data_IF_992871639270
#
_entry.id   IF_992871639270
#
_cell.length_a   1.000
_cell.length_b   1.000
_cell.length_c   1.000
_cell.angle_alpha   90.00
_cell.angle_beta   90.00
_cell.angle_gamma   90.00
#
_symmetry.space_group_name_H-M   'P 1'
#
loop_
_entity.id
_entity.type
_entity.pdbx_description
1 polymer ?
#
# COMPACT_ATOMS: atom_id res chain seq x y z
N UNK A 1 16.91 -9.69 -6.35
CA UNK A 1 17.01 -8.37 -6.36
C UNK A 1 17.47 -7.95 -7.99
N UNK A 2 17.12 -6.72 -8.28
CA UNK A 2 17.27 -6.45 -10.10
C UNK A 2 19.12 -6.66 -9.96
N UNK A 3 19.76 -7.03 -11.33
CA UNK A 3 21.04 -6.50 -11.27
C UNK A 3 21.29 -4.72 -10.97
N UNK A 4 22.83 -4.95 -10.71
CA UNK A 4 23.28 -3.48 -10.28
C UNK A 4 24.32 -3.60 -11.75
N UNK A 5 23.85 -2.29 -11.95
CA UNK A 5 24.45 -1.60 -13.15
C UNK A 5 25.88 -0.80 -12.31
N UNK A 6 26.74 -0.21 -12.57
CA UNK A 6 27.90 0.28 -12.17
C UNK A 6 28.15 1.01 -13.03
N UNK A 7 28.14 2.56 -12.20
CA UNK A 7 29.03 3.31 -13.36
C UNK A 7 29.97 4.30 -11.97
N UNK A 8 31.06 3.85 -11.38
CA UNK A 8 31.50 3.93 -10.40
C UNK A 8 32.42 5.78 -10.52
N UNK A 9 31.95 6.39 -10.27
CA UNK A 9 32.50 8.24 -10.30
C UNK A 9 33.87 7.83 -9.23
N UNK A 10 34.46 8.98 -10.02
CA UNK A 10 35.59 9.90 -9.79
C UNK A 10 35.95 10.90 -8.78
N UNK A 11 34.33 11.12 -8.59
CA UNK A 11 34.06 12.68 -7.92
C UNK A 11 33.22 12.55 -6.73
N UNK A 12 33.08 13.35 -5.91
CA UNK A 12 31.82 13.95 -5.02
C UNK A 12 31.76 12.78 -3.56
N UNK A 13 32.70 12.16 -3.55
CA UNK A 13 33.03 11.40 -2.49
C UNK A 13 34.19 11.29 -1.77
N UNK A 14 34.25 10.68 -0.24
CA UNK A 14 35.39 10.93 0.45
C UNK A 14 35.63 9.04 1.08
N UNK A 15 36.91 8.89 0.80
CA UNK A 15 37.59 7.46 0.86
C UNK A 15 36.77 6.92 2.66
N UNK A 16 36.51 5.94 2.56
CA UNK A 16 35.71 4.74 4.01
C UNK A 16 36.19 3.91 3.70
N UNK A 17 35.50 3.05 4.86
CA UNK A 17 35.46 1.49 4.88
C UNK A 17 34.19 0.99 5.37
N UNK A 18 33.47 -0.05 4.80
CA UNK A 18 32.12 -0.60 5.10
C UNK A 18 31.56 -0.92 6.92
N UNK A 19 32.66 -0.82 7.44
CA UNK A 19 32.55 -0.90 8.86
C UNK A 19 32.06 0.84 9.36
N UNK A 20 31.79 1.78 8.79
CA UNK A 20 31.10 3.11 8.99
C UNK A 20 29.78 3.06 9.25
N UNK A 21 29.01 1.65 7.95
CA UNK A 21 27.96 1.91 7.99
C UNK A 21 27.15 1.58 8.86
N UNK A 22 25.91 2.59 9.33
CA UNK A 22 24.80 2.37 10.56
C UNK A 22 23.64 2.74 9.62
N UNK A 23 23.68 3.42 8.92
CA UNK A 23 22.20 4.36 8.39
C UNK A 23 21.44 3.91 7.12
N UNK A 24 20.85 4.18 6.60
CA UNK A 24 20.29 3.89 4.81
C UNK A 24 19.71 5.22 4.81
N UNK A 25 19.81 5.99 3.73
CA UNK A 25 18.93 7.18 3.82
C UNK A 25 18.34 7.09 2.46
N UNK A 26 16.90 7.85 2.58
CA UNK A 26 16.19 7.60 1.15
C UNK A 26 15.70 8.55 1.10
N UNK A 27 16.11 8.87 -0.31
CA UNK A 27 15.91 10.34 -1.16
C UNK A 27 15.01 10.27 -2.00
N UNK A 28 15.09 11.22 -3.24
CA UNK A 28 14.31 11.27 -4.16
C UNK A 28 15.17 12.64 -5.13
N UNK A 29 15.30 12.08 -6.38
CA UNK A 29 16.12 12.65 -7.44
C UNK A 29 15.65 14.33 -7.62
N UNK A 30 14.52 14.19 -7.15
CA UNK A 30 14.26 15.86 -7.52
C UNK A 30 14.46 16.44 -8.64
N UNK A 31 14.15 16.30 -9.80
CA UNK A 31 14.50 15.96 -11.40
C UNK A 31 13.60 14.89 -12.22
N UNK A 32 13.56 14.92 -13.74
CA UNK A 32 12.84 13.95 -14.35
C UNK A 32 13.50 13.15 -14.68
N UNK A 33 15.09 12.73 -14.42
CA UNK A 33 15.95 12.10 -15.39
C UNK A 33 16.06 10.87 -15.00
N UNK A 34 16.06 9.77 -15.57
CA UNK A 34 16.01 8.48 -14.60
C UNK A 34 17.73 7.79 -14.06
N UNK A 35 17.91 6.55 -13.80
CA UNK A 35 18.99 6.13 -12.57
C UNK A 35 20.29 6.72 -13.35
N UNK A 36 20.52 6.15 -14.79
CA UNK A 36 21.79 6.12 -15.94
C UNK A 36 22.40 7.51 -15.82
N UNK A 37 21.45 8.11 -16.12
CA UNK A 37 21.59 9.69 -16.57
C UNK A 37 22.13 10.63 -15.57
N UNK A 38 21.13 10.38 -13.83
CA UNK A 38 21.74 11.22 -12.74
C UNK A 38 23.06 10.24 -12.04
N UNK A 39 23.20 8.90 -12.48
CA UNK A 39 24.69 8.88 -12.53
C UNK A 39 25.68 9.33 -12.90
N UNK A 40 25.29 9.62 -14.51
CA UNK A 40 26.47 9.88 -15.02
C UNK A 40 26.50 11.41 -14.54
N UNK A 41 25.44 12.41 -14.40
CA UNK A 41 25.76 13.20 -13.87
C UNK A 41 26.35 14.07 -12.28
N UNK A 42 26.63 12.83 -12.04
CA UNK A 42 26.92 13.17 -10.22
C UNK A 42 28.51 12.30 -10.47
N UNK A 43 28.81 11.57 -11.36
CA UNK A 43 29.73 11.24 -12.11
C UNK A 43 31.00 11.64 -12.81
N UNK A 44 30.55 12.70 -13.35
CA UNK A 44 31.30 13.33 -14.76
C UNK A 44 31.50 14.71 -14.20
N UNK A 45 32.07 14.84 -12.72
CA UNK A 45 32.71 16.09 -12.39
C UNK A 45 32.19 16.55 -10.83
N UNK A 46 32.98 17.71 -10.59
CA UNK A 46 32.00 17.83 -9.03
C UNK A 46 31.01 19.07 -8.87
N UNK A 47 30.46 17.93 -8.36
CA UNK A 47 28.52 18.34 -7.91
C UNK A 47 28.32 18.83 -6.88
N UNK A 48 29.35 19.19 -5.80
CA UNK A 48 29.15 19.06 -4.50
C UNK A 48 28.32 17.97 -3.96
N UNK A 49 27.58 16.98 -4.44
CA UNK A 49 26.80 16.26 -3.76
C UNK A 49 26.73 14.81 -5.12
N UNK A 50 26.81 13.84 -4.46
CA UNK A 50 26.32 12.02 -4.64
C UNK A 50 25.95 11.61 -4.38
N UNK A 51 24.89 10.21 -4.94
CA UNK A 51 24.52 9.05 -3.64
C UNK A 51 25.24 7.58 -3.92
N UNK A 52 24.93 7.11 -3.27
CA UNK A 52 25.87 5.51 -3.45
C UNK A 52 25.26 4.59 -4.92
N UNK A 53 23.29 4.67 -4.68
CA UNK A 53 22.76 4.46 -5.81
C UNK A 53 21.71 5.26 -6.04
N UNK A 54 21.41 4.91 -7.47
CA UNK A 54 20.14 5.39 -8.29
C UNK A 54 19.29 4.25 -8.68
N UNK A 55 17.84 4.25 -8.20
CA UNK A 55 16.65 3.44 -8.58
C UNK A 55 16.02 4.10 -9.56
N UNK A 56 16.03 3.25 -10.92
CA UNK A 56 15.02 3.93 -12.20
C UNK A 56 13.47 3.54 -12.24
N UNK A 57 12.73 3.87 -13.43
CA UNK A 57 11.75 3.99 -13.81
C UNK A 57 11.24 3.03 -13.80
N UNK A 58 12.40 2.00 -14.43
CA UNK A 58 11.39 0.54 -14.94
C UNK A 58 12.18 -0.38 -13.42
N UNK A 59 13.15 0.36 -12.47
CA UNK A 59 13.35 -0.39 -11.56
C UNK A 59 14.61 -0.92 -11.57
N UNK A 60 15.40 -0.53 -12.30
CA UNK A 60 16.99 -0.34 -12.85
C UNK A 60 17.77 0.17 -11.84
N UNK A 61 18.73 -0.49 -11.36
CA UNK A 61 19.62 -0.17 -10.23
C UNK A 61 20.89 0.38 -11.00
N UNK A 62 21.34 1.50 -10.72
CA UNK A 62 22.96 2.27 -10.76
C UNK A 62 23.62 2.72 -9.89
N UNK A 63 25.43 1.88 -9.73
CA UNK A 63 25.72 2.38 -8.32
C UNK A 63 27.11 3.26 -8.74
N UNK A 64 26.99 4.47 -8.40
CA UNK A 64 27.49 5.75 -8.43
C UNK A 64 28.90 5.58 -7.52
N UNK A 65 28.73 5.71 -6.09
CA UNK A 65 30.05 5.37 -5.23
C UNK A 65 29.96 4.01 -4.50
N UNK A 66 30.64 3.28 -3.96
CA UNK A 66 31.38 2.62 -3.38
C UNK A 66 30.74 2.57 -2.33
N UNK A 67 30.28 1.60 -1.75
CA UNK A 67 29.29 1.51 -0.12
C UNK A 67 30.56 1.57 0.42
N UNK A 68 31.62 1.17 0.25
CA UNK A 68 32.80 1.74 1.30
C UNK A 68 32.76 3.55 1.69
N UNK A 69 33.00 3.53 0.47
CA UNK A 69 33.17 5.19 0.70
C UNK A 69 32.24 6.28 0.92
N UNK A 70 32.36 7.65 1.22
CA UNK A 70 31.05 8.16 1.99
C UNK A 70 30.51 9.10 0.70
N UNK A 71 29.53 9.39 0.01
CA UNK A 71 29.06 9.54 -0.72
C UNK A 71 28.00 10.85 -0.13
N UNK A 72 28.41 11.89 -0.91
CA UNK A 72 27.83 13.17 -0.53
C UNK A 72 26.49 13.70 -0.29
N UNK A 73 25.80 12.98 0.35
CA UNK A 73 24.14 13.06 0.07
C UNK A 73 23.10 13.33 1.14
N UNK A 74 23.59 13.45 2.12
CA UNK A 74 22.69 14.34 3.37
C UNK A 74 23.56 15.18 4.27
N UNK A 75 24.52 16.00 3.74
CA UNK A 75 25.15 16.67 4.03
C UNK A 75 24.67 18.24 4.46
N UNK A 76 24.49 19.16 5.57
CA UNK A 76 23.51 20.53 5.97
C UNK A 76 24.61 20.82 6.96
N UNK A 77 23.87 21.92 7.41
CA UNK A 77 24.51 23.10 7.96
C UNK A 77 24.08 22.77 9.33
N UNK A 78 22.90 22.04 9.74
CA UNK A 78 22.22 22.14 10.62
C UNK A 78 21.51 20.27 10.82
N UNK A 79 21.80 20.03 11.38
CA UNK A 79 20.80 18.32 11.58
C UNK A 79 20.09 17.73 12.60
N UNK A 80 19.23 17.74 12.33
CA UNK A 80 17.56 16.96 13.10
C UNK A 80 18.08 15.81 13.55
N UNK A 81 18.62 14.75 13.13
CA UNK A 81 18.94 13.81 13.48
C UNK A 81 19.94 13.73 14.43
N UNK A 82 20.18 13.19 15.52
CA UNK A 82 21.28 13.21 16.53
C UNK A 82 22.18 12.89 15.86
N UNK A 83 22.36 11.37 14.91
CA UNK A 83 23.78 10.29 14.72
C UNK A 83 23.74 10.19 13.19
N UNK A 84 22.70 10.45 12.85
CA UNK A 84 22.84 9.93 11.28
C UNK A 84 23.49 11.27 10.37
N UNK A 85 25.05 11.17 9.57
CA UNK A 85 25.50 11.77 8.75
C UNK A 85 25.97 11.10 7.37
N UNK A 86 26.51 11.67 6.08
CA UNK A 86 27.38 11.39 5.39
C UNK A 86 28.45 10.13 5.28
N UNK A 87 29.09 10.23 6.55
CA UNK A 87 30.08 9.41 7.27
C UNK A 87 30.17 8.15 7.74
N UNK A 88 28.83 7.76 7.80
CA UNK A 88 27.93 6.78 8.43
C UNK A 88 26.65 6.02 7.59
N UNK A 89 26.21 6.67 6.58
CA UNK A 89 25.16 6.17 5.47
C UNK A 89 25.64 5.97 4.35
N UNK A 90 24.66 4.62 3.59
CA UNK A 90 24.37 4.67 2.61
C UNK A 90 22.78 5.49 2.02
N UNK A 91 23.43 6.39 0.80
CA UNK A 91 22.25 7.24 0.06
C UNK A 91 21.87 6.45 -0.94
N UNK A 92 20.18 6.27 -0.88
CA UNK A 92 19.08 5.49 -2.30
C UNK A 92 18.42 6.70 -2.66
N UNK A 93 18.77 7.37 -3.98
CA UNK A 93 18.34 8.25 -4.87
C UNK A 93 17.35 7.32 -5.36
N UNK A 94 15.56 7.69 -5.91
CA UNK A 94 14.59 6.92 -6.27
C UNK A 94 14.20 7.98 -7.16
N UNK A 95 14.44 7.71 -8.57
CA UNK A 95 13.73 8.24 -9.76
C UNK A 95 12.14 8.62 -9.80
N UNK A 96 11.71 9.87 -9.98
CA UNK A 96 10.95 10.49 -9.63
C UNK A 96 9.78 11.10 -10.63
N UNK A 97 8.64 10.99 -10.87
CA UNK A 97 7.86 11.84 -12.55
C UNK A 97 6.98 12.59 -11.56
N UNK A 98 6.57 13.96 -12.24
CA UNK A 98 5.59 15.24 -11.81
C UNK A 98 4.71 15.05 -12.60
N UNK A 99 3.18 15.18 -12.22
CA UNK A 99 2.25 15.35 -12.55
C UNK A 99 2.14 16.51 -13.75
N UNK A 100 2.50 17.71 -13.27
CA UNK A 100 2.81 19.23 -13.85
C UNK A 100 4.15 19.71 -13.96
N UNK A 101 4.81 19.99 -15.25
CA UNK A 101 5.89 20.21 -15.63
C UNK A 101 5.76 21.91 -15.40
N UNK A 102 5.29 22.47 -14.76
CA UNK A 102 4.76 24.17 -15.08
C UNK A 102 5.94 24.45 -13.80
N UNK A 103 6.05 23.65 -12.56
CA UNK A 103 6.98 24.23 -12.05
C UNK A 103 7.91 23.12 -11.50
N UNK A 104 8.82 22.83 -10.53
CA UNK A 104 9.64 22.08 -10.54
C UNK A 104 10.11 22.35 -8.78
N UNK A 105 9.45 22.72 -8.00
CA UNK A 105 9.55 23.16 -6.70
C UNK A 105 9.82 22.15 -5.66
N UNK A 106 9.99 21.68 -4.56
CA UNK A 106 10.55 20.57 -3.58
C UNK A 106 9.41 20.27 -2.99
N UNK A 107 8.30 21.60 -2.78
CA UNK A 107 7.05 21.70 -2.18
C UNK A 107 6.30 21.67 -3.04
N UNK A 108 6.55 21.09 -4.26
CA UNK A 108 4.96 20.61 -4.93
C UNK A 108 4.60 19.08 -4.65
N UNK A 109 3.29 18.98 -4.24
CA UNK A 109 2.71 17.88 -3.79
C UNK A 109 2.35 17.19 -5.07
N UNK A 110 2.83 17.34 -6.72
CA UNK A 110 2.06 16.43 -7.30
C UNK A 110 3.22 15.05 -7.62
N UNK A 111 4.67 15.27 -6.72
CA UNK A 111 5.41 13.83 -7.45
C UNK A 111 5.26 13.12 -6.99
N UNK A 112 5.39 11.93 -7.19
CA UNK A 112 5.24 10.61 -7.51
C UNK A 112 6.53 9.57 -7.84
N UNK A 113 6.32 7.96 -7.56
CA UNK A 113 7.00 7.30 -7.57
C UNK A 113 6.33 6.35 -8.58
N UNK A 114 7.23 5.63 -9.25
CA UNK A 114 6.92 4.39 -10.25
C UNK A 114 6.68 3.22 -9.49
N UNK A 115 5.81 2.36 -9.82
CA UNK A 115 5.54 1.29 -9.11
C UNK A 115 6.87 0.46 -9.10
N UNK A 116 7.53 0.01 -10.32
CA UNK A 116 9.09 -0.76 -10.48
C UNK A 116 10.01 0.43 -9.57
N UNK A 117 9.86 1.26 -9.47
CA UNK A 117 11.14 2.23 -8.81
C UNK A 117 11.14 1.58 -6.80
N UNK A 118 9.77 2.03 -6.76
CA UNK A 118 9.52 1.78 -5.25
C UNK A 118 9.81 0.22 -4.72
N UNK A 119 9.66 -0.96 -5.99
CA UNK A 119 10.00 -1.98 -5.75
C UNK A 119 11.58 -2.36 -5.64
N UNK A 120 11.87 -1.98 -6.67
CA UNK A 120 13.53 -1.88 -6.94
C UNK A 120 14.16 -1.37 -5.50
N UNK A 121 13.82 -0.22 -4.55
CA UNK A 121 14.29 0.42 -4.00
C UNK A 121 14.31 -0.42 -2.37
N UNK A 122 13.16 -1.40 -2.64
CA UNK A 122 12.98 -1.97 -1.03
C UNK A 122 13.48 -3.20 -1.41
N UNK A 123 14.18 -3.96 -2.29
CA UNK A 123 14.77 -4.92 -2.17
C UNK A 123 15.75 -4.54 -2.25
N UNK A 124 16.72 -3.57 -2.88
CA UNK A 124 17.90 -3.21 -2.70
C UNK A 124 17.97 -2.35 -1.02
N UNK A 125 17.26 -2.32 -0.27
CA UNK A 125 17.51 -1.55 0.63
C UNK A 125 17.07 -2.88 2.14
N UNK A 126 16.69 -3.68 1.31
CA UNK A 126 16.77 -5.25 2.17
C UNK A 126 17.99 -5.53 2.30
N UNK A 127 18.21 -5.76 0.76
CA UNK A 127 19.74 -6.49 0.49
C UNK A 127 20.85 -5.71 1.21
N UNK A 128 20.91 -4.40 1.55
CA UNK A 128 21.62 -3.96 2.02
C UNK A 128 21.72 -3.64 3.52
N UNK A 129 20.53 -3.86 4.04
CA UNK A 129 20.13 -3.95 5.69
C UNK A 129 21.06 -5.02 5.89
N UNK A 130 20.71 -6.31 5.12
CA UNK A 130 21.25 -7.99 5.28
C UNK A 130 22.90 -7.70 5.72
N UNK A 131 23.56 -6.89 4.54
CA UNK A 131 24.39 -6.96 3.81
C UNK A 131 25.45 -6.27 5.22
N UNK A 132 24.98 -5.53 5.80
CA UNK A 132 25.74 -4.56 6.42
C UNK A 132 24.95 -4.31 8.39
N UNK A 133 23.87 -5.52 8.38
CA UNK A 133 23.31 -5.60 9.58
C UNK A 133 22.82 -3.94 9.82
N UNK A 134 22.22 -3.66 9.18
CA UNK A 134 21.44 -1.79 9.32
C UNK A 134 19.56 -2.43 9.54
N UNK A 135 19.51 -2.39 10.73
CA UNK A 135 18.34 -2.47 11.03
C UNK A 135 16.99 -1.42 10.94
N UNK A 136 15.76 -2.49 10.65
CA UNK A 136 14.73 -1.00 9.82
C UNK A 136 15.03 0.14 10.30
N UNK A 137 14.92 0.51 11.76
CA UNK A 137 14.59 1.73 12.58
C UNK A 137 15.45 2.92 12.14
N UNK A 138 16.88 2.01 11.40
CA UNK A 138 18.04 3.08 10.92
C UNK A 138 17.91 3.39 9.32
N UNK A 139 16.63 3.04 9.03
CA UNK A 139 16.24 3.03 7.07
C UNK A 139 15.55 4.52 7.38
N UNK A 140 15.55 5.49 7.31
CA UNK A 140 15.49 6.61 7.28
C UNK A 140 14.92 7.76 6.06
N UNK A 141 14.63 8.62 6.23
CA UNK A 141 14.34 10.04 4.92
C UNK A 141 15.58 10.85 5.30
N UNK A 142 15.91 11.39 4.02
CA UNK A 142 16.73 12.65 4.52
C UNK A 142 15.91 13.94 4.81
N UNK A 143 14.61 14.16 5.22
CA UNK A 143 13.75 14.51 5.86
C UNK A 143 14.19 14.29 7.17
N UNK A 144 14.46 13.00 7.91
CA UNK A 144 14.54 12.54 9.22
C UNK A 144 16.05 13.01 9.70
N UNK A 145 17.01 13.10 8.34
CA UNK A 145 18.37 13.59 8.96
C UNK A 145 18.26 15.31 8.92
N UNK A 146 17.52 16.26 8.32
CA UNK A 146 18.28 17.39 8.25
C UNK A 146 17.06 18.56 8.17
N UNK A 147 15.91 17.52 8.10
CA UNK A 147 14.24 18.52 7.58
C UNK A 147 14.36 18.92 6.13
N UNK A 148 15.01 18.82 5.06
CA UNK A 148 14.70 18.91 4.14
C UNK A 148 13.37 18.16 3.56
N UNK A 149 12.70 18.48 2.47
CA UNK A 149 11.40 17.62 1.59
C UNK A 149 11.92 16.67 0.72
N UNK A 150 12.56 15.81 1.23
CA UNK A 150 13.41 14.75 0.69
C UNK A 150 12.99 13.33 1.33
N UNK A 151 12.30 11.99 0.65
CA UNK A 151 11.65 12.38 -0.32
C UNK A 151 10.80 12.78 -1.12
N UNK A 152 10.44 13.75 -1.41
CA UNK A 152 8.82 15.01 -1.48
C UNK A 152 7.53 13.55 -1.45
N UNK A 153 7.22 12.41 -2.07
CA UNK A 153 6.86 11.97 -1.98
C UNK A 153 5.91 10.67 -0.63
N UNK A 154 7.48 10.62 0.37
CA UNK A 154 7.43 10.26 1.35
C UNK A 154 6.88 11.15 2.43
N UNK A 155 7.67 12.73 2.54
CA UNK A 155 7.29 13.22 3.11
C UNK A 155 6.11 13.38 3.31
N UNK A 156 5.29 14.15 2.23
CA UNK A 156 3.65 14.46 2.30
C UNK A 156 2.71 13.40 1.88
N UNK A 157 3.09 12.31 1.67
CA UNK A 157 2.45 10.79 1.41
C UNK A 157 1.48 10.67 0.76
N UNK A 158 1.36 11.91 -0.48
CA UNK A 158 -0.17 12.27 -1.01
C UNK A 158 -0.14 11.08 -2.44
N UNK A 159 0.72 10.12 -2.71
CA UNK A 159 0.88 9.08 -3.62
C UNK A 159 0.71 7.94 -3.12
N UNK A 160 0.34 6.86 -4.34
CA UNK A 160 0.13 5.34 -3.86
C UNK A 160 0.66 4.69 -2.94
N UNK A 161 1.99 5.42 -2.71
CA UNK A 161 3.36 4.78 -2.40
C UNK A 161 4.08 5.78 -0.81
N UNK A 162 3.28 5.29 0.34
CA UNK A 162 3.64 6.03 1.21
C UNK A 162 5.02 5.48 2.35
N UNK A 163 5.44 6.40 2.92
CA UNK A 163 6.53 6.39 3.99
C UNK A 163 6.35 4.64 4.81
N UNK A 164 5.33 4.78 5.07
CA UNK A 164 4.87 3.79 6.04
C UNK A 164 4.68 2.50 5.65
N UNK A 165 4.42 2.21 4.27
CA UNK A 165 4.44 1.17 3.33
C UNK A 165 5.38 0.73 2.95
N UNK A 166 6.85 1.62 2.52
CA UNK A 166 8.18 1.31 2.71
C UNK A 166 8.78 1.00 3.32
N UNK A 167 8.47 1.33 5.03
CA UNK A 167 9.14 0.32 6.16
C UNK A 167 8.52 -0.88 6.44
N UNK A 168 7.21 -0.99 6.38
CA UNK A 168 7.02 -2.10 6.65
C UNK A 168 7.20 -3.12 6.03
N UNK A 169 7.28 -2.75 3.83
CA UNK A 169 8.23 -3.35 3.22
C UNK A 169 9.61 -3.92 3.20
N UNK A 170 10.03 -3.35 4.19
CA UNK A 170 11.78 -3.32 4.06
C UNK A 170 11.98 -4.21 5.74
N UNK A 171 10.98 -4.17 6.44
CA UNK A 171 10.88 -4.29 8.05
C UNK A 171 10.70 -5.74 7.99
N UNK A 172 10.49 -6.72 6.37
CA UNK A 172 10.07 -8.32 6.97
C UNK A 172 8.57 -8.87 7.19
N UNK A 173 7.90 -7.59 7.49
CA UNK A 173 6.54 -7.89 8.09
C UNK A 173 5.97 -7.71 6.80
N UNK A 174 5.30 -8.54 6.02
CA UNK A 174 5.67 -8.82 5.00
C UNK A 174 4.36 -7.93 4.10
N UNK A 175 4.44 -6.95 3.78
CA UNK A 175 3.80 -6.25 2.83
C UNK A 175 4.46 -5.40 1.52
N UNK A 176 4.74 -6.03 0.58
CA UNK A 176 5.05 -5.33 -0.47
C UNK A 176 4.48 -4.03 -0.61
N UNK A 177 4.79 -3.28 -1.29
CA UNK A 177 3.47 -2.32 -1.66
C UNK A 177 3.21 -3.01 -3.27
N UNK A 178 2.33 -3.94 -3.26
CA UNK A 178 1.35 -4.04 -4.16
C UNK A 178 0.49 -3.32 -3.93
N UNK A 179 -0.31 -3.05 -4.94
CA UNK A 179 -1.90 -3.15 -4.99
C UNK A 179 -1.78 -4.51 -4.44
N UNK A 180 -1.94 -4.79 -3.85
CA UNK A 180 -2.23 -6.21 -2.86
C UNK A 180 -2.15 -6.92 -1.95
N UNK A 181 -3.52 -6.36 -1.44
CA UNK A 181 -3.92 -7.26 -0.41
C UNK A 181 -4.33 -8.43 -0.41
N UNK A 182 -4.30 -9.21 0.53
CA UNK A 182 -4.69 -11.13 -0.13
C UNK A 182 -5.76 -11.09 -1.30
N UNK A 183 -5.43 -11.79 -2.66
CA UNK A 183 -6.02 -12.16 -3.54
C UNK A 183 -7.09 -13.62 -3.09
N UNK A 184 -8.18 -13.12 -3.47
CA UNK A 184 -9.01 -14.53 -3.58
C UNK A 184 -8.43 -15.74 -4.09
N UNK A 185 -7.44 -15.59 -5.27
CA UNK A 185 -6.82 -16.62 -5.79
C UNK A 185 -5.70 -17.24 -4.95
N UNK A 186 -6.07 -16.64 -3.81
CA UNK A 186 -4.63 -17.19 -2.35
C UNK A 186 -5.22 -18.19 -1.94
N UNK A 187 -6.55 -18.63 -2.21
CA UNK A 187 -7.98 -19.32 -1.49
C UNK A 187 -8.19 -20.46 -2.10
N UNK A 188 -7.22 -20.65 -3.32
CA UNK A 188 -7.74 -21.76 -3.95
C UNK A 188 -6.67 -23.05 -3.38
N UNK A 189 -7.42 -24.44 -3.55
CA UNK A 189 -6.77 -25.60 -3.00
C UNK A 189 -6.69 -25.72 -1.28
N UNK A 190 -7.27 -24.57 -0.88
CA UNK A 190 -7.07 -24.40 0.87
C UNK A 190 -8.82 -24.96 1.08
N UNK A 191 -8.44 -25.98 1.88
CA UNK A 191 -9.40 -26.57 3.11
C UNK A 191 -11.13 -25.53 3.50
N UNK A 192 -12.37 -25.62 3.70
CA UNK A 192 -13.06 -24.55 4.14
C UNK A 192 -12.83 -24.37 5.43
N UNK A 193 -11.81 -25.03 6.37
CA UNK A 193 -11.37 -24.77 7.31
C UNK A 193 -10.23 -23.71 7.43
N UNK A 194 -9.42 -24.42 6.84
CA UNK A 194 -7.96 -23.66 6.55
C UNK A 194 -8.31 -21.74 5.61
N UNK A 195 -9.40 -22.13 4.92
CA UNK A 195 -10.01 -20.74 4.32
C UNK A 195 -10.60 -19.57 5.09
N UNK A 196 -11.23 -20.66 6.14
CA UNK A 196 -12.14 -20.06 7.53
C UNK A 196 -11.12 -18.88 8.03
N UNK A 197 -9.85 -19.84 8.45
CA UNK A 197 -9.00 -19.17 9.74
C UNK A 197 -8.12 -18.14 8.73
N UNK A 198 -7.67 -18.31 7.37
CA UNK A 198 -7.15 -17.19 6.95
C UNK A 198 -7.94 -15.96 6.89
N UNK A 199 -9.18 -16.29 6.51
CA UNK A 199 -10.66 -14.83 6.48
C UNK A 199 -10.82 -14.34 7.69
N UNK A 200 -10.70 -15.17 8.83
CA UNK A 200 -10.85 -14.50 10.12
C UNK A 200 -9.04 -14.14 10.59
N UNK A 201 -8.22 -14.24 10.16
CA UNK A 201 -6.93 -12.96 10.42
C UNK A 201 -7.41 -12.00 9.78
N UNK A 202 -7.65 -12.14 8.16
CA UNK A 202 -7.45 -10.60 7.48
C UNK A 202 -8.84 -9.71 8.26
N UNK A 203 -10.02 -10.87 8.57
CA UNK A 203 -11.18 -9.56 8.66
C UNK A 203 -10.84 -9.29 10.19
N UNK A 204 -10.55 -9.73 10.86
CA UNK A 204 -10.81 -9.66 12.23
C UNK A 204 -9.49 -8.24 12.90
N UNK A 205 -8.82 -7.55 12.27
CA UNK A 205 -8.15 -6.30 12.59
C UNK A 205 -8.82 -5.41 11.98
N UNK A 206 -9.85 -5.60 10.59
CA UNK A 206 -10.08 -4.66 9.47
C UNK A 206 -11.78 -4.63 10.74
N UNK A 207 -12.10 -5.36 11.39
CA UNK A 207 -13.48 -5.41 12.12
C UNK A 207 -13.70 -4.58 13.05
N UNK A 208 -12.51 -5.41 13.64
CA UNK A 208 -11.93 -4.34 15.20
C UNK A 208 -11.69 -3.19 15.28
N UNK A 209 -10.97 -2.89 14.23
CA UNK A 209 -10.76 -1.13 13.99
C UNK A 209 -12.18 -0.48 13.80
N UNK A 210 -13.32 -0.87 13.18
CA UNK A 210 -14.53 -0.11 12.93
C UNK A 210 -15.65 -0.34 13.68
N UNK A 211 -15.45 -1.45 14.95
CA UNK A 211 -16.19 -1.44 15.99
C UNK A 211 -17.39 -2.77 15.44
N UNK A 212 -16.85 -3.73 15.00
CA UNK A 212 -17.91 -4.58 14.53
C UNK A 212 -16.92 -5.91 15.00
N UNK A 213 -18.15 -6.61 15.53
CA UNK A 213 -17.86 -8.35 15.46
C UNK A 213 -16.88 -8.80 14.53
N UNK A 214 -15.35 -9.35 14.85
CA UNK A 214 -14.96 -10.49 13.61
C UNK A 214 -15.70 -11.10 13.60
N UNK A 215 -16.11 -12.46 14.21
CA UNK A 215 -16.68 -13.43 13.80
C UNK A 215 -18.12 -12.99 12.82
N UNK A 216 -18.77 -12.26 13.17
CA UNK A 216 -19.83 -11.68 12.22
C UNK A 216 -19.21 -11.25 11.05
N UNK A 217 -18.17 -10.39 10.87
CA UNK A 217 -17.89 -10.25 9.23
C UNK A 217 -17.23 -11.17 8.74
N UNK A 218 -16.63 -11.82 9.73
CA UNK A 218 -15.38 -13.24 8.47
C UNK A 218 -17.01 -14.19 8.19
N UNK A 219 -17.96 -14.85 9.25
CA UNK A 219 -19.20 -15.32 8.44
C UNK A 219 -19.43 -15.19 7.90
N UNK A 220 -20.09 -13.42 7.30
CA UNK A 220 -20.41 -13.27 6.37
C UNK A 220 -19.49 -13.55 5.04
N UNK A 221 -18.47 -13.15 5.18
CA UNK A 221 -17.54 -12.64 4.25
C UNK A 221 -17.27 -14.40 3.45
N UNK A 222 -17.63 -15.47 4.23
CA UNK A 222 -17.72 -17.00 3.78
C UNK A 222 -18.85 -17.23 3.25
N UNK A 223 -19.83 -16.86 3.62
CA UNK A 223 -21.58 -16.90 3.41
C UNK A 223 -21.24 -16.24 1.46
N UNK A 224 -21.00 -15.11 1.68
CA UNK A 224 -21.29 -14.36 0.57
C UNK A 224 -19.90 -14.62 -0.69
N UNK A 225 -18.77 -15.31 -0.34
CA UNK A 225 -17.97 -15.96 -1.02
C UNK A 225 -17.62 -16.87 -1.68
N UNK A 226 -18.78 -17.66 -0.78
CA UNK A 226 -18.06 -19.24 -0.86
C UNK A 226 -16.44 -19.76 -0.44
N UNK A 227 -15.96 -18.95 0.88
CA UNK A 227 -14.98 -19.09 1.12
C UNK A 227 -13.69 -18.62 -0.01
N UNK A 228 -14.04 -17.14 -0.68
CA UNK A 228 -13.61 -16.75 -1.62
C UNK A 228 -13.58 -17.18 -3.32
N UNK A 229 -14.10 -18.92 -3.69
CA UNK A 229 -14.59 -19.52 -4.37
C UNK A 229 -15.31 -19.38 -5.75
N UNK A 230 -16.02 -17.90 -5.28
CA UNK A 230 -17.00 -17.34 -6.34
C UNK A 230 -16.03 -16.74 -7.36
N UNK A 231 -16.77 -16.52 -8.69
CA UNK A 231 -16.80 -16.17 -9.41
C UNK A 231 -16.52 -14.81 -9.81
N UNK A 232 -17.16 -14.00 -8.48
CA UNK A 232 -16.77 -12.38 -8.35
C UNK A 232 -15.81 -12.39 -7.36
N UNK A 233 -15.63 -13.26 -6.45
CA UNK A 233 -14.39 -13.15 -5.61
C UNK A 233 -13.30 -13.70 -6.52
N UNK A 234 -13.19 -14.37 -7.06
CA UNK A 234 -11.62 -14.40 -8.20
C UNK A 234 -11.30 -13.35 -8.87
N UNK A 235 -12.60 -12.09 -10.02
CA UNK A 235 -12.37 -12.09 -10.67
C UNK A 235 -11.96 -10.67 -10.26
N UNK A 236 -12.79 -10.22 -9.10
CA UNK A 236 -12.98 -8.84 -8.80
C UNK A 236 -12.23 -8.38 -7.37
N UNK A 237 -12.39 -9.84 -6.31
CA UNK A 237 -11.46 -9.55 -4.94
C UNK A 237 -12.99 -9.48 -4.36
N UNK A 238 -14.07 -9.31 -4.91
CA UNK A 238 -15.67 -8.70 -3.71
C UNK A 238 -15.69 -9.79 -3.36
N UNK A 239 -15.57 -10.21 -1.87
CA UNK A 239 -16.00 -11.43 -1.16
C UNK A 239 -16.98 -10.78 -0.24
N UNK A 240 -17.63 -9.42 -0.65
CA UNK A 240 -18.98 -9.27 0.33
C UNK A 240 -20.23 -8.78 -0.62
N UNK A 241 -19.91 -9.13 -1.74
CA UNK A 241 -21.27 -8.86 -3.16
C UNK A 241 -21.26 -7.33 -3.21
N UNK A 242 -20.53 -6.66 -3.25
CA UNK A 242 -21.22 -5.27 -3.41
C UNK A 242 -21.22 -5.11 -4.49
N UNK A 243 -22.15 -4.27 -4.86
CA UNK A 243 -22.63 -4.01 -6.11
C UNK A 243 -22.13 -2.42 -6.49
N UNK A 244 -22.06 -1.90 -7.96
CA UNK A 244 -21.40 -0.45 -8.24
C UNK A 244 -22.71 0.59 -7.48
N UNK A 245 -23.77 -0.05 -8.15
CA UNK A 245 -24.86 0.92 -7.42
C UNK A 245 -25.83 0.44 -6.62
N UNK A 246 -25.99 0.76 -6.00
CA UNK A 246 -26.93 0.31 -3.85
C UNK A 246 -27.86 1.58 -4.12
N UNK A 247 -29.07 1.32 -5.01
CA UNK A 247 -30.09 2.03 -5.06
C UNK A 247 -30.68 2.81 -3.75
N UNK A 248 -30.79 3.90 -3.14
CA UNK A 248 -31.20 4.37 -2.52
C UNK A 248 -30.29 4.21 -1.19
N UNK A 249 -29.28 4.10 -1.00
CA UNK A 249 -28.07 4.06 -0.64
C UNK A 249 -26.80 4.91 -0.55
N UNK A 250 -26.25 6.09 0.39
CA UNK A 250 -24.91 6.56 0.30
C UNK A 250 -24.44 6.30 1.44
N UNK A 251 -23.27 6.01 1.02
CA UNK A 251 -22.15 6.00 2.52
C UNK A 251 -20.90 7.34 2.00
N UNK A 252 -20.11 7.64 3.24
CA UNK A 252 -18.62 7.67 3.09
C UNK A 252 -17.61 7.11 3.37
N UNK A 253 -16.48 6.99 3.18
CA UNK A 253 -15.13 6.20 3.79
C UNK A 253 -14.80 5.18 2.60
N UNK A 254 -15.88 4.54 1.68
CA UNK A 254 -15.65 3.60 0.69
C UNK A 254 -14.52 3.35 0.75
N UNK A 255 -13.47 2.40 0.27
CA UNK A 255 -12.60 2.30 -0.05
C UNK A 255 -12.84 1.45 -1.65
N UNK A 256 -13.45 1.27 -2.44
CA UNK A 256 -13.48 1.67 -3.57
C UNK A 256 -13.01 2.67 -4.66
N UNK A 257 -12.43 2.59 -5.91
CA UNK A 257 -11.87 3.98 -6.64
C UNK A 257 -13.04 4.09 -7.39
N UNK A 258 -14.43 4.07 -7.11
CA UNK A 258 -15.11 4.82 -7.78
C UNK A 258 -15.57 4.19 -9.44
N UNK A 259 -15.16 3.20 -9.97
CA UNK A 259 -14.77 3.18 -11.11
C UNK A 259 -14.65 1.65 -11.62
N UNK A 260 -13.57 0.92 -11.07
CA UNK A 260 -13.30 0.11 -11.67
C UNK A 260 -14.45 -1.40 -11.12
N UNK A 261 -15.06 -2.06 -12.27
CA UNK A 261 -16.30 -2.94 -11.93
C UNK A 261 -16.00 -4.26 -12.49
N UNK A 262 -16.82 -5.30 -11.98
CA UNK A 262 -16.74 -6.13 -13.22
C UNK A 262 -18.76 -6.67 -13.38
N UNK A 263 -18.49 -7.13 -14.65
CA UNK A 263 -20.50 -7.38 -14.84
C UNK A 263 -20.09 -9.08 -14.40
N UNK A 264 -21.34 -9.59 -13.67
CA UNK A 264 -21.51 -11.22 -13.44
C UNK A 264 -23.02 -11.14 -13.46
N UNK A 265 -23.25 -12.68 -13.79
CA UNK A 265 -24.58 -12.91 -13.87
C UNK A 265 -25.49 -13.10 -12.41
N UNK A 266 -26.30 -12.40 -11.60
CA UNK A 266 -26.75 -13.11 -10.43
C UNK A 266 -28.32 -13.34 -10.27
N UNK A 267 -28.08 -14.26 -9.75
CA UNK A 267 -30.01 -14.72 -9.67
C UNK A 267 -30.42 -13.66 -8.44
N UNK A 268 -31.62 -13.17 -8.43
CA UNK A 268 -32.17 -11.84 -7.87
C UNK A 268 -33.52 -12.61 -7.44
N UNK A 269 -34.58 -12.43 -6.45
CA UNK A 269 -35.57 -12.89 -6.21
C UNK A 269 -36.54 -11.56 -6.42
N UNK A 270 -37.60 -12.19 -7.12
CA UNK A 270 -38.97 -10.78 -6.70
C UNK A 270 -39.71 -10.88 -5.31
N UNK A 271 -40.20 -10.05 -5.27
CA UNK A 271 -41.10 -10.22 -3.65
C UNK A 271 -42.10 -11.48 -3.93
N UNK A 272 -42.69 -12.40 -4.27
CA UNK A 272 -42.91 -13.30 -4.15
C UNK A 272 -42.20 -14.62 -4.07
N UNK A 273 -40.99 -14.33 -4.50
CA UNK A 273 -39.80 -15.20 -3.93
C UNK A 273 -39.18 -15.76 -5.03
N UNK A 274 -40.11 -15.41 -6.12
CA UNK A 274 -39.32 -16.09 -7.23
C UNK A 274 -37.77 -15.88 -8.09
N UNK A 275 -37.16 -16.89 -8.60
CA UNK A 275 -35.38 -16.51 -8.93
C UNK A 275 -35.90 -16.03 -10.04
N UNK A 276 -34.50 -14.88 -10.81
CA UNK A 276 -34.71 -14.55 -11.95
C UNK A 276 -33.26 -14.24 -12.52
N UNK A 277 -32.31 -14.16 -13.32
CA UNK A 277 -31.28 -13.66 -13.44
C UNK A 277 -31.08 -12.29 -14.27
N UNK A 278 -30.08 -11.55 -13.87
CA UNK A 278 -29.86 -10.32 -14.51
C UNK A 278 -28.10 -10.53 -14.33
N UNK A 279 -27.91 -9.25 -15.49
CA UNK A 279 -26.29 -9.04 -15.22
C UNK A 279 -26.18 -7.97 -14.72
N UNK A 280 -25.24 -8.08 -13.36
CA UNK A 280 -25.31 -6.50 -12.43
C UNK A 280 -23.25 -6.10 -12.84
N UNK A 281 -23.42 -5.22 -12.45
CA UNK A 281 -22.08 -4.68 -12.35
C UNK A 281 -21.54 -4.32 -11.09
N UNK A 282 -20.91 -5.32 -10.47
CA UNK A 282 -19.93 -5.14 -8.91
C UNK A 282 -18.70 -4.73 -8.97
N UNK A 283 -18.21 -4.35 -7.92
CA UNK A 283 -17.35 -3.41 -7.36
C UNK A 283 -15.81 -4.46 -7.71
N UNK A 284 -14.81 -3.82 -8.01
CA UNK A 284 -13.97 -4.58 -8.38
C UNK A 284 -12.68 -3.84 -7.07
N UNK A 285 -12.05 -4.55 -6.39
CA UNK A 285 -10.74 -4.27 -5.55
C UNK A 285 -9.88 -4.62 -5.87
N UNK A 286 -8.30 -3.92 -5.16
CA UNK A 286 -7.36 -4.35 -5.49
C UNK A 286 -6.69 -5.16 -4.76
N UNK A 287 -8.02 -5.78 -3.50
CA UNK A 287 -7.60 -6.95 -2.46
C UNK A 287 -8.94 -7.51 -2.04
N UNK A 288 -9.12 -8.43 -1.02
CA UNK A 288 -10.01 -8.84 -0.32
C UNK A 288 -10.09 -7.76 1.07
N UNK A 289 -9.04 -7.06 1.79
CA UNK A 289 -8.85 -6.66 2.42
C UNK A 289 -9.83 -5.02 2.32
N UNK A 290 -9.75 -4.65 1.10
CA UNK A 290 -10.03 -3.53 0.70
C UNK A 290 -11.96 -3.68 0.47
N UNK A 291 -12.32 -4.83 0.09
CA UNK A 291 -13.90 -5.54 0.00
C UNK A 291 -13.87 -5.53 1.18
N UNK A 292 -13.49 -5.44 2.39
CA UNK A 292 -13.62 -5.83 3.44
C UNK A 292 -14.04 -4.59 3.93
N UNK A 293 -13.15 -3.50 4.43
CA UNK A 293 -13.49 -2.89 4.62
C UNK A 293 -13.98 -1.41 3.89
N UNK A 294 -15.07 -2.13 2.53
CA UNK A 294 -15.79 -1.22 1.80
C UNK A 294 -17.14 -1.40 2.76
N UNK A 295 -17.75 -3.12 2.75
CA UNK A 295 -18.36 -3.61 3.54
C UNK A 295 -18.55 -2.87 5.20
N UNK A 296 -17.42 -2.62 6.23
CA UNK A 296 -17.81 -1.97 6.92
C UNK A 296 -18.11 -0.72 7.26
N UNK A 297 -17.46 0.34 5.97
CA UNK A 297 -18.22 1.29 5.69
C UNK A 297 -19.38 1.49 5.03
N UNK A 298 -19.91 0.80 4.99
CA UNK A 298 -20.96 0.57 4.40
C UNK A 298 -22.49 0.49 5.18
N UNK A 299 -21.66 -0.35 6.15
CA UNK A 299 -22.54 -0.95 7.36
C UNK A 299 -22.70 0.50 8.53
N UNK A 300 -21.82 1.58 8.64
CA UNK A 300 -21.11 2.15 9.38
C UNK A 300 -21.84 3.41 8.80
N UNK A 301 -22.07 3.62 7.42
CA UNK A 301 -22.53 4.82 7.12
C UNK A 301 -24.03 4.92 6.27
N UNK A 302 -24.29 3.78 5.86
CA UNK A 302 -25.06 3.42 5.14
C UNK A 302 -26.85 4.17 5.11
N UNK A 303 -27.54 4.85 4.87
CA UNK A 303 -28.55 5.22 4.97
C UNK A 303 -29.99 4.91 4.24
N UNK A 304 -30.90 5.25 5.40
CA UNK A 304 -32.28 4.69 5.35
C UNK A 304 -32.77 5.49 5.15
N UNK A 305 -33.47 6.75 4.04
CA UNK A 305 -33.87 7.97 4.33
C UNK A 305 -32.87 9.04 5.19
N UNK A 306 -33.28 9.77 6.06
CA UNK A 306 -32.82 10.77 7.10
C UNK A 306 -31.75 9.85 8.39
N UNK A 307 -31.99 8.66 7.96
CA UNK A 307 -31.66 7.71 9.48
C UNK A 307 -30.96 6.85 9.21
N UNK A 308 -29.47 6.27 9.48
CA UNK A 308 -28.38 4.94 9.55
C UNK A 308 -29.10 4.20 9.58
N UNK A 309 -28.84 3.44 8.51
CA UNK A 309 -29.48 1.77 8.21
C UNK A 309 -29.13 0.52 8.99
N UNK A 310 -28.14 0.84 10.03
CA UNK A 310 -27.72 -0.01 10.70
C UNK A 310 -27.59 0.88 12.21
N UNK A 311 -28.00 1.65 12.58
CA UNK A 311 -27.82 2.42 13.59
C UNK A 311 -27.46 1.74 14.74
N UNK A 312 -26.55 1.79 15.79
CA UNK A 312 -26.27 1.31 16.80
C UNK A 312 -25.22 -0.22 16.30
N UNK A 313 -25.20 -0.85 15.29
CA UNK A 313 -24.33 -1.89 15.08
C UNK A 313 -23.14 -1.86 16.03
N UNK A 314 -22.12 -0.58 16.42
CA UNK A 314 -21.37 -0.57 17.21
C UNK A 314 -21.12 -1.04 18.42
N UNK A 315 -22.61 -1.05 18.96
CA UNK A 315 -22.91 -0.88 20.59
C UNK A 315 -23.03 -2.67 20.42
N UNK A 316 -23.31 -3.37 19.49
CA UNK A 316 -23.60 -4.77 19.61
C UNK A 316 -22.37 -5.43 20.86
N UNK A 317 -22.78 -6.29 21.29
CA UNK A 317 -21.85 -6.92 21.90
C UNK A 317 -21.79 -8.43 21.90
N UNK A 318 -22.70 -9.60 21.40
CA UNK A 318 -22.80 -10.93 20.86
C UNK A 318 -23.45 -10.75 19.37
N UNK A 319 -22.63 -11.98 18.65
CA UNK A 319 -22.93 -11.92 17.44
C UNK A 319 -24.58 -11.77 17.46
N UNK A 320 -25.16 -12.20 17.99
CA UNK A 320 -27.38 -12.70 18.04
C UNK A 320 -27.57 -11.17 17.67
N UNK A 321 -27.26 -10.14 18.53
CA UNK A 321 -27.03 -8.91 18.04
C UNK A 321 -27.00 -8.15 16.72
N UNK A 322 -25.67 -8.40 16.84
CA UNK A 322 -25.12 -7.96 15.18
C UNK A 322 -26.15 -8.65 13.71
N UNK A 323 -25.80 -9.54 14.27
CA UNK A 323 -26.74 -10.29 13.04
C UNK A 323 -27.69 -10.06 12.70
N UNK A 324 -28.68 -9.50 14.10
CA UNK A 324 -30.06 -9.38 13.74
C UNK A 324 -30.33 -7.73 13.20
N UNK A 325 -29.65 -7.55 13.66
CA UNK A 325 -28.94 -5.90 13.08
C UNK A 325 -28.88 -5.48 11.66
N UNK A 326 -28.36 -6.19 11.29
CA UNK A 326 -27.67 -6.72 10.14
C UNK A 326 -29.11 -7.05 8.73
N UNK A 327 -29.54 -7.96 9.57
CA UNK A 327 -30.94 -8.51 8.67
C UNK A 327 -31.61 -7.57 8.80
N UNK A 328 -32.56 -6.88 10.00
CA UNK A 328 -33.30 -6.18 9.57
C UNK A 328 -32.95 -5.12 9.34
N UNK A 329 -31.66 -4.68 8.75
CA UNK A 329 -31.69 -3.24 7.74
C UNK A 329 -31.18 -4.06 6.83
N UNK A 330 -31.51 -4.90 6.05
CA UNK A 330 -31.68 -5.73 4.41
C UNK A 330 -30.74 -5.94 3.98
N UNK A 331 -29.56 -6.01 4.72
CA UNK A 331 -28.28 -6.39 4.07
C UNK A 331 -28.54 -7.66 2.87
N UNK A 332 -29.20 -8.78 3.46
CA UNK A 332 -29.55 -9.78 2.16
C UNK A 332 -31.46 -9.52 2.32
N UNK A 333 -31.56 -10.48 1.21
CA UNK A 333 -32.80 -10.81 0.86
C UNK A 333 -33.33 -12.42 1.22
N UNK A 334 -32.35 -13.11 1.46
CA UNK A 334 -32.25 -14.52 1.85
C UNK A 334 -32.96 -14.79 3.14
N UNK A 335 -34.19 -15.23 3.11
CA UNK A 335 -34.61 -15.58 4.41
C UNK A 335 -34.11 -16.32 5.27
N UNK A 336 -33.06 -17.54 4.87
CA UNK A 336 -32.43 -18.28 5.52
C UNK A 336 -30.95 -17.46 5.86
N UNK A 337 -30.46 -16.36 5.90
CA UNK A 337 -29.63 -15.50 6.64
C UNK A 337 -29.65 -15.41 7.94
N UNK A 338 -29.87 -16.46 8.72
CA UNK A 338 -29.57 -16.22 9.64
C UNK A 338 -28.55 -16.88 10.55
#
# INVERSE_FOLDING_TARGET
MNKVNRMISKYNFNSGSVSRIKYIVIHYVGALGGAKENCAYYGGGNRGASAHYFVGFAGEIWQCVEDKDIAWHCGASSYRHPECRNANSIGIEMCVRKKSKETMNATDKDWYFEKATVQSAVELTKYLMKKYNVPAERVIRHYDVTGKICPNPYVYNTGTYTWDAFKKAISGQNTQPQATGTQASAFSGLSERQAAEKLLEICAPIAKKNGLLPSVATAQCILESGYCRTELAQKANNICGMKCSLSGNTWSGTSWDGKSSVQIRTAEQDAAGNTYYINADFRKYPSIEKSIADRCAYLLGAMNGSKKRYAGITKCKTYREQITLIKNGGYATDTRYN
#
